data_IF_433177992875
#
_entry.id   IF_433177992875
#
_cell.length_a   1.000
_cell.length_b   1.000
_cell.length_c   1.000
_cell.angle_alpha   90.00
_cell.angle_beta   90.00
_cell.angle_gamma   90.00
#
_symmetry.space_group_name_H-M   'P 1'
#
loop_
_entity.id
_entity.type
_entity.pdbx_description
1 polymer ?
#
# COMPACT_ATOMS: atom_id res chain seq x y z
N UNK A 1 22.49 -6.76 16.54
CA UNK A 1 20.83 -6.67 17.61
C UNK A 1 19.98 -5.55 17.25
N UNK A 2 19.40 -5.99 15.89
CA UNK A 2 18.69 -5.41 15.40
C UNK A 2 17.56 -4.01 15.97
N UNK A 3 17.69 -2.76 15.91
CA UNK A 3 16.42 -2.16 16.66
C UNK A 3 15.68 -1.91 15.21
N UNK A 4 14.03 -2.16 16.25
CA UNK A 4 13.31 -1.72 15.17
C UNK A 4 13.37 -0.10 14.77
N UNK A 5 12.76 0.28 14.05
CA UNK A 5 12.40 1.45 13.23
C UNK A 5 11.45 1.58 12.78
N UNK A 6 10.41 2.71 12.81
CA UNK A 6 9.37 3.40 12.61
C UNK A 6 10.01 3.80 10.74
N UNK A 7 8.94 3.91 10.13
CA UNK A 7 9.02 4.64 9.01
C UNK A 7 7.32 5.96 8.58
N UNK A 8 7.95 6.24 8.58
CA UNK A 8 7.05 7.47 8.52
C UNK A 8 6.90 7.88 6.82
N UNK A 9 5.46 7.25 6.70
CA UNK A 9 5.29 7.94 5.02
C UNK A 9 4.58 9.37 5.59
N UNK A 10 4.38 10.57 3.97
CA UNK A 10 3.59 11.04 4.18
C UNK A 10 2.13 11.33 4.47
N UNK A 11 1.28 11.90 5.17
CA UNK A 11 0.01 11.88 5.26
C UNK A 11 -0.78 13.27 5.09
N UNK A 12 -1.35 13.11 3.54
CA UNK A 12 -2.23 14.34 3.34
C UNK A 12 -3.25 13.97 2.73
N UNK A 13 -4.16 13.14 4.36
CA UNK A 13 -5.53 13.17 4.21
C UNK A 13 -6.54 12.19 3.03
N UNK A 14 -5.83 11.40 3.01
CA UNK A 14 -5.99 10.74 1.26
C UNK A 14 -6.86 11.74 0.12
N UNK A 15 -5.45 12.59 -0.26
CA UNK A 15 -5.10 13.71 -0.99
C UNK A 15 -6.50 14.75 -1.16
N UNK A 16 -6.13 15.42 0.27
CA UNK A 16 -6.92 16.59 0.43
C UNK A 16 -8.52 16.42 0.81
N UNK A 17 -8.79 14.91 1.31
CA UNK A 17 -10.08 14.68 1.23
C UNK A 17 -10.81 15.06 2.60
N UNK A 18 -9.64 15.14 3.70
CA UNK A 18 -9.89 15.54 4.65
C UNK A 18 -8.70 15.93 5.95
N UNK A 19 -9.12 16.94 6.71
CA UNK A 19 -8.25 18.11 7.87
C UNK A 19 -6.93 16.76 8.20
N UNK A 20 -5.73 17.31 7.98
CA UNK A 20 -4.63 15.85 8.53
C UNK A 20 -4.13 16.71 9.13
N UNK A 21 -3.77 17.70 9.48
CA UNK A 21 -2.51 18.20 9.98
C UNK A 21 -1.79 17.73 11.50
N UNK A 22 -2.94 17.44 12.30
CA UNK A 22 -2.69 16.61 13.51
C UNK A 22 -1.89 14.82 13.50
N UNK A 23 -2.72 14.30 12.21
CA UNK A 23 -2.45 13.11 12.03
C UNK A 23 -1.12 12.61 11.24
N UNK A 24 -0.47 14.13 10.43
CA UNK A 24 0.27 14.18 9.88
C UNK A 24 1.81 13.87 11.11
N UNK A 25 1.33 14.07 12.29
CA UNK A 25 2.13 14.51 13.57
C UNK A 25 2.10 13.06 14.18
N UNK A 26 1.26 12.19 13.92
CA UNK A 26 0.95 10.75 14.60
C UNK A 26 2.59 9.77 14.17
N UNK A 27 2.91 9.36 13.50
CA UNK A 27 4.14 8.76 13.33
C UNK A 27 4.79 9.06 14.07
N UNK A 28 5.88 10.12 14.04
CA UNK A 28 6.62 10.92 14.77
C UNK A 28 6.09 10.97 16.30
N UNK A 29 5.47 10.72 17.01
CA UNK A 29 4.60 10.90 18.11
C UNK A 29 5.02 9.16 18.45
N UNK A 30 4.08 8.29 17.99
CA UNK A 30 4.78 7.14 18.67
C UNK A 30 5.94 6.38 18.15
N UNK A 31 7.05 7.08 17.47
CA UNK A 31 7.85 6.40 17.20
C UNK A 31 8.65 7.30 18.42
N UNK A 32 8.73 7.90 18.88
CA UNK A 32 9.20 8.56 20.08
C UNK A 32 9.00 8.07 21.04
N UNK A 33 7.26 7.58 21.17
CA UNK A 33 6.95 7.06 22.65
C UNK A 33 7.43 5.70 22.79
N UNK A 34 8.02 4.71 21.52
CA UNK A 34 7.90 3.15 21.54
C UNK A 34 9.28 3.40 21.67
N UNK A 35 10.37 4.31 21.38
CA UNK A 35 12.02 4.87 21.55
C UNK A 35 12.66 3.91 20.07
N UNK A 36 12.10 4.05 18.98
CA UNK A 36 12.48 4.07 18.22
C UNK A 36 13.09 5.08 16.65
N UNK A 37 14.19 4.25 16.08
CA UNK A 37 14.17 5.80 15.07
C UNK A 37 13.17 5.49 13.62
N UNK A 38 12.99 7.42 14.31
CA UNK A 38 11.77 7.16 12.78
C UNK A 38 12.91 7.75 11.61
N UNK A 39 12.51 6.85 10.79
CA UNK A 39 12.77 7.02 9.28
C UNK A 39 11.54 7.69 8.41
N UNK A 40 11.94 8.82 7.40
CA UNK A 40 11.42 9.47 6.45
C UNK A 40 10.94 9.02 5.25
N UNK A 41 9.80 8.84 4.48
CA UNK A 41 9.63 8.63 2.71
C UNK A 41 9.45 9.50 2.20
N UNK A 42 9.86 9.83 1.07
CA UNK A 42 9.00 11.18 0.19
C UNK A 42 7.89 10.41 -0.29
N UNK A 43 7.27 9.51 -0.01
CA UNK A 43 6.02 9.41 -0.38
C UNK A 43 4.95 9.22 0.39
N UNK A 44 3.86 10.00 -0.42
CA UNK A 44 2.43 9.94 0.62
C UNK A 44 1.99 8.79 0.09
N UNK A 45 1.99 8.05 1.42
CA UNK A 45 1.27 6.58 1.79
C UNK A 45 0.46 6.34 2.61
N UNK A 46 -0.59 5.72 3.03
CA UNK A 46 -1.19 5.34 4.08
C UNK A 46 -1.23 3.76 4.51
N UNK A 47 -1.17 3.39 5.69
CA UNK A 47 -0.54 1.55 5.89
C UNK A 47 -1.71 0.87 5.41
N UNK A 48 -2.90 1.74 4.84
CA UNK A 48 -3.80 0.66 4.78
C UNK A 48 -3.95 0.40 2.51
N UNK A 49 -2.95 1.15 2.58
CA UNK A 49 -2.97 1.74 1.21
C UNK A 49 -1.59 0.54 0.61
N UNK A 50 -0.92 -0.45 1.34
CA UNK A 50 -0.08 -1.34 1.27
C UNK A 50 -0.22 -2.40 2.07
N UNK A 51 0.29 -4.17 1.60
CA UNK A 51 -0.08 -4.84 2.35
C UNK A 51 1.67 -5.66 2.15
N UNK A 52 1.72 -6.08 3.35
CA UNK A 52 3.32 -6.75 3.49
C UNK A 52 3.33 -8.28 3.86
N UNK A 53 4.10 -9.23 3.31
CA UNK A 53 4.33 -10.60 4.28
C UNK A 53 4.71 -11.07 4.66
N UNK A 54 5.93 -10.24 5.42
CA UNK A 54 7.05 -10.51 6.26
C UNK A 54 7.69 -10.95 5.78
N UNK A 55 7.85 -11.15 4.20
CA UNK A 55 9.20 -12.26 3.40
C UNK A 55 9.69 -11.49 2.10
N UNK A 56 9.16 -9.76 2.01
CA UNK A 56 9.61 -9.44 1.32
C UNK A 56 9.00 -8.99 -0.25
N UNK A 57 7.50 -9.15 -0.09
CA UNK A 57 6.87 -9.13 -0.83
C UNK A 57 5.54 -7.60 -0.52
N UNK A 58 5.62 -7.11 -1.17
CA UNK A 58 4.23 -6.22 -1.07
C UNK A 58 3.24 -5.97 -1.84
N UNK A 59 1.92 -6.09 -1.77
CA UNK A 59 0.74 -6.05 -2.28
C UNK A 59 0.12 -4.71 -2.49
N UNK A 60 0.00 -4.05 -3.20
CA UNK A 60 -0.39 -2.32 -3.19
C UNK A 60 -0.95 -1.66 -4.50
N UNK A 61 -2.15 -1.12 -4.85
CA UNK A 61 -2.95 -0.86 -6.04
C UNK A 61 -1.95 0.88 -6.63
N UNK A 62 -2.35 0.83 -7.90
CA UNK A 62 -2.09 1.83 -8.56
C UNK A 62 -2.87 3.34 -8.39
N UNK A 63 -3.68 3.09 -8.29
CA UNK A 63 -4.83 3.87 -8.03
C UNK A 63 -4.74 4.60 -6.39
N UNK A 64 -4.33 4.00 -5.47
CA UNK A 64 -3.90 4.29 -4.34
C UNK A 64 -2.19 5.58 -3.76
N UNK A 65 -1.46 4.65 -4.57
CA UNK A 65 0.00 5.13 -4.85
C UNK A 65 0.12 6.08 -6.19
N UNK A 66 0.11 5.65 -6.84
CA UNK A 66 0.67 6.45 -8.67
C UNK A 66 -0.46 7.61 -9.08
N UNK A 67 -1.69 7.90 -8.24
CA UNK A 67 -2.34 9.01 -8.25
C UNK A 67 -1.46 10.31 -8.06
N UNK A 68 -2.44 11.37 -9.15
CA UNK A 68 -1.76 12.68 -8.44
C UNK A 68 -1.91 13.26 -7.44
N UNK A 69 -3.57 13.15 -7.49
CA UNK A 69 -3.50 13.64 -5.08
C UNK A 69 -2.67 12.91 -4.07
N UNK A 70 -2.00 11.84 -4.87
CA UNK A 70 -0.73 11.04 -3.72
C UNK A 70 0.92 11.94 -4.37
N UNK A 71 0.81 11.35 -4.91
CA UNK A 71 2.33 11.36 -5.47
C UNK A 71 2.27 11.94 -7.16
N UNK A 72 2.42 13.26 -7.30
CA UNK A 72 2.01 13.56 -8.43
C UNK A 72 3.58 13.38 -9.21
N UNK A 73 3.75 13.03 -10.54
CA UNK A 73 4.84 12.71 -11.23
C UNK A 73 5.63 11.38 -10.84
N UNK A 74 5.26 11.06 -9.51
CA UNK A 74 6.19 9.99 -9.25
C UNK A 74 5.81 8.46 -10.16
N UNK A 75 7.11 7.83 -10.45
CA UNK A 75 6.53 6.87 -11.45
C UNK A 75 6.82 5.56 -10.55
N UNK A 76 6.31 4.72 -11.20
CA UNK A 76 5.91 3.23 -10.72
C UNK A 76 7.73 2.61 -10.25
N UNK A 77 8.52 3.24 -11.22
CA UNK A 77 10.21 2.71 -10.85
C UNK A 77 10.20 3.47 -9.49
N UNK A 78 10.36 4.51 -9.26
CA UNK A 78 10.61 5.30 -8.45
C UNK A 78 9.79 5.45 -6.91
N UNK A 79 8.48 4.80 -6.99
CA UNK A 79 7.94 4.51 -5.80
C UNK A 79 8.39 2.91 -5.33
N UNK A 80 9.02 1.94 -6.33
CA UNK A 80 9.21 0.79 -5.96
C UNK A 80 10.43 1.08 -5.09
N UNK A 81 11.58 1.89 -6.27
CA UNK A 81 12.58 1.81 -5.27
C UNK A 81 12.59 2.39 -3.58
N UNK A 82 11.86 3.41 -3.61
CA UNK A 82 11.57 3.86 -2.36
C UNK A 82 10.98 3.05 -0.99
N UNK A 83 10.08 2.62 -1.81
CA UNK A 83 8.89 1.12 -0.59
C UNK A 83 9.80 0.48 -0.21
N UNK A 84 10.91 -0.11 -1.51
CA UNK A 84 11.90 -1.38 -0.91
C UNK A 84 13.10 -0.96 -0.11
N UNK A 85 13.39 0.23 0.15
CA UNK A 85 14.57 0.74 0.33
C UNK A 85 13.95 0.95 1.78
N UNK A 86 13.08 1.74 2.32
CA UNK A 86 12.31 1.73 3.73
C UNK A 86 11.31 0.61 3.93
N UNK A 87 11.17 -0.26 3.43
CA UNK A 87 10.44 -1.50 4.10
C UNK A 87 11.10 -2.99 4.03
N UNK A 88 12.47 -2.75 3.56
CA UNK A 88 13.15 -4.40 3.27
C UNK A 88 12.36 -4.90 2.02
N UNK A 89 12.10 -4.44 1.02
CA UNK A 89 11.09 -5.47 -0.16
C UNK A 89 12.12 -5.66 -1.42
N UNK A 90 11.48 -6.47 -1.61
CA UNK A 90 12.29 -7.27 -2.84
C UNK A 90 11.67 -7.19 -4.29
N UNK A 91 10.12 -7.44 -3.64
CA UNK A 91 9.16 -7.48 -4.65
C UNK A 91 7.81 -6.95 -4.54
N UNK A 92 7.27 -6.32 -5.58
CA UNK A 92 5.77 -5.57 -5.44
C UNK A 92 4.82 -5.48 -6.37
N UNK A 93 3.80 -6.70 -6.01
CA UNK A 93 2.82 -7.06 -6.67
C UNK A 93 2.02 -5.30 -6.65
N UNK A 94 1.86 -5.31 -8.49
CA UNK A 94 0.71 -3.64 -8.28
C UNK A 94 -0.65 -4.45 -8.74
N UNK A 95 -1.88 -3.85 -7.95
CA UNK A 95 -3.46 -4.17 -8.56
C UNK A 95 -3.60 -2.55 -8.60
N UNK A 96 -4.48 -2.69 -10.22
CA UNK A 96 -4.87 -1.44 -10.95
C UNK A 96 -5.69 -0.17 -9.83
N UNK A 97 -7.06 -0.90 -8.56
CA UNK A 97 -7.04 -0.04 -7.62
C UNK A 97 -8.31 0.42 -8.36
N UNK A 98 -8.81 1.72 -7.74
CA UNK A 98 -9.73 2.23 -8.38
C UNK A 98 -9.60 3.88 -7.69
N UNK A 99 -9.68 5.22 -8.70
CA UNK A 99 -9.33 6.19 -8.00
C UNK A 99 -10.99 6.77 -8.05
N UNK A 100 -10.75 7.49 -7.01
CA UNK A 100 -12.36 8.47 -7.06
C UNK A 100 -13.69 7.85 -6.53
N UNK A 101 -13.28 6.34 -6.47
CA UNK A 101 -14.60 5.41 -5.58
C UNK A 101 -14.98 6.54 -4.51
N UNK A 102 -13.92 5.89 -3.94
CA UNK A 102 -13.66 5.79 -2.30
C UNK A 102 -12.94 6.71 -2.09
N UNK A 103 -12.91 7.40 -0.74
CA UNK A 103 -11.84 7.86 -0.01
C UNK A 103 -10.46 7.79 -0.31
N UNK A 104 -9.96 6.89 -0.22
CA UNK A 104 -8.63 6.21 -0.13
C UNK A 104 -8.16 6.32 -1.47
N UNK A 105 -8.87 6.08 -2.29
CA UNK A 105 -8.55 5.96 -3.93
C UNK A 105 -8.19 4.30 -4.48
N UNK A 106 -9.30 3.39 -3.64
CA UNK A 106 -9.00 2.18 -3.99
C UNK A 106 -7.54 1.03 -2.89
N UNK A 107 -7.50 1.82 -1.73
CA UNK A 107 -6.77 1.12 -0.55
C UNK A 107 -6.46 -0.92 -0.63
N UNK A 108 -5.28 -0.60 -1.01
CA UNK A 108 -5.39 -2.57 -0.81
C UNK A 108 -5.93 -3.45 0.16
N UNK A 109 -6.06 -3.06 1.34
CA UNK A 109 -6.22 -3.75 2.44
C UNK A 109 -7.84 -4.17 2.54
N UNK A 110 -8.10 -3.01 1.30
CA UNK A 110 -10.09 -3.36 1.10
C UNK A 110 -9.65 -4.68 0.18
N UNK A 111 -8.90 -4.70 -0.43
CA UNK A 111 -8.98 -5.93 -1.87
C UNK A 111 -7.98 -7.63 -1.69
N UNK A 112 -7.23 -6.77 -1.02
CA UNK A 112 -6.03 -8.44 -0.42
C UNK A 112 -5.29 -8.53 0.78
N UNK A 113 -5.15 -9.31 1.09
CA UNK A 113 -4.14 -9.61 2.42
C UNK A 113 -3.92 -11.10 2.66
N UNK A 114 -2.35 -10.59 3.23
CA UNK A 114 -1.85 -12.27 3.42
C UNK A 114 -2.36 -12.56 4.48
N UNK A 115 -2.58 -13.99 4.17
CA UNK A 115 -3.22 -14.74 5.02
C UNK A 115 -2.36 -16.39 5.78
N UNK A 116 -1.09 -15.86 4.78
CA UNK A 116 0.02 -16.94 5.10
C UNK A 116 1.23 -16.97 3.99
N UNK A 117 2.39 -17.45 4.41
CA UNK A 117 3.08 -17.85 3.45
C UNK A 117 2.53 -17.77 1.53
N UNK A 118 2.90 -17.40 0.88
CA UNK A 118 2.20 -17.48 -0.40
C UNK A 118 0.46 -17.52 -0.99
N UNK A 119 -0.18 -16.76 0.82
CA UNK A 119 -1.61 -17.22 0.62
C UNK A 119 -2.38 -15.86 0.57
N UNK A 120 -2.78 -15.56 -0.21
CA UNK A 120 -3.67 -14.32 0.05
C UNK A 120 -5.39 -14.09 -0.54
N UNK A 121 -5.73 -13.69 0.77
CA UNK A 121 -7.22 -13.64 0.55
C UNK A 121 -7.53 -11.99 -0.31
N UNK A 122 -7.92 -11.90 -1.56
CA UNK A 122 -8.65 -11.50 -2.13
C UNK A 122 -10.66 -11.41 -1.85
N UNK A 123 -10.36 -10.05 -2.42
CA UNK A 123 -11.96 -9.81 -2.26
C UNK A 123 -12.35 -9.90 -4.15
N UNK A 124 -13.48 -10.47 -4.12
CA UNK A 124 -14.67 -10.72 -5.08
C UNK A 124 -15.91 -10.48 -4.92
N UNK A 125 -16.10 -9.63 -5.87
CA UNK A 125 -17.43 -9.13 -6.18
C UNK A 125 -17.93 -9.82 -7.24
N UNK A 126 -19.23 -10.60 -7.15
CA UNK A 126 -19.90 -11.75 -7.67
C UNK A 126 -20.92 -11.21 -8.88
N UNK A 127 -20.83 -9.71 -8.12
CA UNK A 127 -22.84 -8.84 -8.46
C UNK A 127 -22.09 -8.21 -10.06
N UNK A 128 -22.21 -8.46 -11.37
CA UNK A 128 -21.55 -7.62 -12.80
C UNK A 128 -22.37 -6.64 -12.51
N UNK A 129 -23.45 -6.04 -11.91
CA UNK A 129 -23.59 -4.54 -12.06
C UNK A 129 -22.96 -4.07 -11.01
N UNK A 130 -22.46 -4.28 -10.14
CA UNK A 130 -21.35 -3.65 -9.12
C UNK A 130 -19.44 -2.92 -9.92
N UNK A 131 -19.58 -1.66 -9.46
CA UNK A 131 -18.15 -1.03 -9.79
C UNK A 131 -17.23 -1.67 -10.06
N UNK A 132 -17.05 -2.33 -8.95
CA UNK A 132 -15.76 -2.99 -8.57
C UNK A 132 -15.85 -4.14 -9.57
N UNK A 133 -16.91 -4.66 -9.85
CA UNK A 133 -16.51 -6.28 -10.54
C UNK A 133 -15.49 -6.52 -11.16
N UNK A 134 -15.44 -5.41 -12.33
CA UNK A 134 -14.47 -6.04 -12.95
C UNK A 134 -12.77 -5.90 -12.59
N UNK A 135 -12.80 -4.92 -11.57
CA UNK A 135 -11.18 -4.73 -10.99
C UNK A 135 -10.97 -6.04 -10.14
N UNK A 136 -12.15 -6.44 -9.28
CA UNK A 136 -11.63 -7.38 -8.45
C UNK A 136 -11.53 -8.70 -9.51
N UNK A 137 -12.15 -9.03 -10.71
CA UNK A 137 -11.87 -9.95 -11.61
C UNK A 137 -10.09 -9.62 -12.09
N UNK A 138 -9.87 -8.66 -12.53
CA UNK A 138 -8.21 -8.22 -12.73
C UNK A 138 -7.32 -8.30 -11.81
N UNK A 139 -7.70 -8.34 -10.42
CA UNK A 139 -6.78 -8.15 -8.79
C UNK A 139 -6.87 -9.79 -9.13
N UNK A 140 -8.19 -10.61 -9.09
CA UNK A 140 -7.77 -12.08 -8.80
C UNK A 140 -6.73 -13.03 -10.23
N UNK A 141 -6.93 -12.42 -11.07
CA UNK A 141 -6.03 -12.57 -12.28
C UNK A 141 -4.56 -12.52 -12.25
N UNK A 142 -4.23 -11.42 -11.75
CA UNK A 142 -3.09 -10.64 -11.34
C UNK A 142 -2.47 -11.57 -10.70
N UNK A 143 -3.29 -11.49 -9.29
CA UNK A 143 -2.90 -12.73 -8.02
C UNK A 143 -2.52 -14.27 -8.41
N UNK A 144 -3.33 -14.39 -9.55
CA UNK A 144 -3.50 -15.68 -9.36
C UNK A 144 -1.70 -16.52 -10.60
N UNK A 145 -1.23 -15.43 -11.37
CA UNK A 145 -0.22 -15.26 -11.80
C UNK A 145 1.02 -14.57 -11.84
N UNK A 146 1.24 -14.18 -10.19
CA UNK A 146 2.43 -13.56 -9.53
C UNK A 146 2.50 -15.07 -9.00
N UNK A 147 4.01 -14.69 -8.20
CA UNK A 147 4.29 -14.95 -7.25
C UNK A 147 5.08 -14.31 -6.44
N UNK A 148 5.19 -14.61 -4.94
CA UNK A 148 5.89 -14.00 -4.27
C UNK A 148 7.21 -14.00 -4.48
N UNK A 149 8.11 -13.03 -3.23
CA UNK A 149 10.30 -12.75 -3.19
C UNK A 149 10.66 -14.13 -3.20
N UNK A 150 10.16 -15.25 -2.78
CA UNK A 150 10.21 -16.17 -2.91
C UNK A 150 9.92 -17.80 -3.43
N UNK A 151 9.02 -16.96 -4.40
CA UNK A 151 8.83 -17.56 -5.62
C UNK A 151 7.83 -18.92 -5.34
N UNK A 152 6.63 -18.73 -4.34
CA UNK A 152 5.61 -19.34 -4.15
C UNK A 152 4.47 -18.80 -5.47
#
# INVERSE_FOLDING_TARGET
GSSNKAVSFNFNGWGNKQAYDKDALVAAKVASEAGVTLETSSLVLEGGGIEVDGQGTAIITESCVLNDNRNPNVTKAEAETELMARLGLTKIIWLPGIAGRDITDGHTDFYARFAGVGTVLAHYEPDSTQYDHSVTLTHLDILRNSTDAQGN
#
